data_IF_128859674776
#
_entry.id   IF_128859674776
#
_cell.length_a   1.000
_cell.length_b   1.000
_cell.length_c   1.000
_cell.angle_alpha   90.00
_cell.angle_beta   90.00
_cell.angle_gamma   90.00
#
_symmetry.space_group_name_H-M   'P 1'
#
loop_
_entity.id
_entity.type
_entity.pdbx_description
1 polymer ?
#
# COMPACT_ATOMS: atom_id res chain seq x y z
N UNK A 1 -7.92 -25.01 10.66
CA UNK A 1 -6.35 -24.42 10.70
C UNK A 1 -6.48 -23.25 9.45
N UNK A 2 -6.58 -22.27 9.85
CA UNK A 2 -6.64 -21.31 8.51
C UNK A 2 -5.21 -21.29 7.74
N UNK A 3 -5.42 -21.41 6.65
CA UNK A 3 -4.84 -21.74 5.06
C UNK A 3 -3.41 -20.12 5.55
N UNK A 4 -3.59 -18.99 6.10
CA UNK A 4 -2.48 -18.39 6.59
C UNK A 4 -1.59 -18.62 7.92
N UNK A 5 -2.43 -19.54 8.55
CA UNK A 5 -1.54 -20.15 9.67
C UNK A 5 -0.51 -20.90 9.02
N UNK A 6 -1.32 -21.71 8.34
CA UNK A 6 -0.48 -23.12 7.29
C UNK A 6 1.06 -22.49 6.84
N UNK A 7 0.16 -21.36 6.25
CA UNK A 7 1.99 -20.87 5.55
C UNK A 7 2.64 -20.37 5.94
N UNK A 8 2.31 -19.81 7.49
CA UNK A 8 3.03 -19.45 8.55
C UNK A 8 3.84 -20.12 9.46
N UNK A 9 3.14 -21.46 9.33
CA UNK A 9 3.67 -22.50 9.93
C UNK A 9 4.72 -23.11 8.84
N UNK A 10 4.69 -23.58 8.12
CA UNK A 10 5.14 -23.86 6.48
C UNK A 10 6.46 -23.07 6.24
N UNK A 11 6.46 -21.81 6.27
CA UNK A 11 7.50 -20.95 6.10
C UNK A 11 8.16 -21.09 7.53
N UNK A 12 8.13 -21.12 8.64
CA UNK A 12 8.90 -21.39 10.15
C UNK A 12 9.59 -22.61 9.86
N UNK A 13 9.32 -23.63 9.45
CA UNK A 13 10.44 -24.46 9.16
C UNK A 13 10.99 -24.59 8.04
N UNK A 14 11.59 -23.39 6.90
CA UNK A 14 12.72 -22.56 6.53
C UNK A 14 13.67 -22.49 7.25
N UNK A 15 14.83 -23.10 7.32
CA UNK A 15 15.83 -22.53 8.35
C UNK A 15 16.48 -21.62 8.04
N UNK A 16 16.69 -20.84 6.66
CA UNK A 16 17.16 -19.88 5.71
C UNK A 16 16.34 -18.53 6.47
N UNK A 17 14.96 -18.64 6.57
CA UNK A 17 13.66 -17.85 6.23
C UNK A 17 13.59 -17.36 7.64
N UNK A 18 13.93 -17.96 8.78
CA UNK A 18 13.82 -17.75 10.36
C UNK A 18 14.20 -16.44 10.86
N UNK A 19 15.56 -15.75 10.21
CA UNK A 19 15.31 -14.38 10.50
C UNK A 19 14.45 -13.61 9.72
N UNK A 20 13.75 -13.70 9.05
CA UNK A 20 12.87 -13.03 8.11
C UNK A 20 11.33 -13.61 8.18
N UNK A 21 10.67 -14.68 8.66
CA UNK A 21 9.62 -14.73 9.06
C UNK A 21 9.05 -13.57 10.04
N UNK A 22 9.95 -13.05 11.56
CA UNK A 22 9.17 -12.13 12.03
C UNK A 22 8.87 -10.81 11.30
N UNK A 23 9.13 -10.58 9.88
CA UNK A 23 9.08 -9.54 8.91
C UNK A 23 7.49 -10.14 8.39
N UNK A 24 7.07 -11.78 8.39
CA UNK A 24 5.64 -11.34 7.79
C UNK A 24 4.83 -11.40 8.71
N UNK A 25 3.81 -10.66 8.04
CA UNK A 25 2.50 -10.18 8.69
C UNK A 25 1.07 -10.85 8.44
N UNK A 26 0.36 -11.31 9.50
CA UNK A 26 -0.94 -12.01 8.64
C UNK A 26 -1.93 -10.31 9.02
N UNK A 27 -3.03 -9.94 8.28
CA UNK A 27 -3.91 -9.26 7.47
C UNK A 27 -4.94 -9.65 7.19
N UNK A 28 -6.00 -8.89 7.53
CA UNK A 28 -7.73 -9.25 6.94
C UNK A 28 -7.30 -7.93 5.60
N UNK A 29 -7.39 -7.93 4.43
CA UNK A 29 -7.19 -6.90 3.22
C UNK A 29 -9.13 -7.19 2.96
N UNK A 30 -9.25 -5.91 2.65
CA UNK A 30 -10.58 -6.23 2.04
C UNK A 30 -10.02 -4.94 0.74
N UNK A 31 -10.83 -5.15 -0.65
CA UNK A 31 -10.45 -4.37 -1.99
C UNK A 31 -11.36 -4.04 -2.46
N UNK A 32 -11.72 -2.58 -2.83
CA UNK A 32 -12.79 -1.91 -3.09
C UNK A 32 -12.69 -1.60 -4.47
N UNK A 33 -13.40 -1.05 -5.33
CA UNK A 33 -13.05 -0.47 -6.76
C UNK A 33 -14.32 0.56 -6.81
N UNK A 34 -14.07 2.32 -6.80
CA UNK A 34 -15.17 2.80 -7.54
C UNK A 34 -14.87 3.62 -8.56
N UNK A 35 -15.75 3.88 -9.98
CA UNK A 35 -15.12 4.50 -11.10
C UNK A 35 -16.00 5.51 -10.36
N UNK A 36 -15.48 6.37 -11.25
CA UNK A 36 -15.49 8.37 -10.98
C UNK A 36 -15.77 8.74 -12.26
N UNK A 37 -16.39 9.81 -12.34
CA UNK A 37 -16.48 10.85 -13.55
C UNK A 37 -15.22 12.11 -13.24
N UNK A 38 -15.40 12.98 -14.09
CA UNK A 38 -14.60 14.37 -13.86
C UNK A 38 -15.17 15.31 -12.71
N UNK A 39 -16.44 14.74 -12.74
CA UNK A 39 -17.23 16.15 -11.89
C UNK A 39 -17.30 15.31 -10.12
N UNK A 40 -17.15 13.58 -9.95
CA UNK A 40 -17.53 13.10 -9.09
C UNK A 40 -15.84 13.55 -8.61
N UNK A 41 -14.77 13.29 -9.22
CA UNK A 41 -13.46 12.93 -8.66
C UNK A 41 -13.10 13.88 -7.46
N UNK A 42 -13.07 15.45 -7.69
CA UNK A 42 -12.70 16.30 -6.15
C UNK A 42 -13.54 15.93 -5.09
N UNK A 43 -14.82 15.77 -5.18
CA UNK A 43 -16.08 15.03 -3.80
C UNK A 43 -15.06 13.87 -3.49
N UNK A 44 -14.76 12.81 -4.07
CA UNK A 44 -14.08 11.88 -4.12
C UNK A 44 -13.28 11.88 -3.16
N UNK A 45 -12.15 12.54 -3.67
CA UNK A 45 -10.86 12.71 -3.41
C UNK A 45 -10.65 13.36 -1.89
N UNK A 46 -11.54 14.36 -1.82
CA UNK A 46 -11.78 15.31 -0.57
C UNK A 46 -12.41 14.85 0.71
N UNK A 47 -13.00 13.80 0.48
CA UNK A 47 -13.42 12.81 1.40
C UNK A 47 -12.43 11.70 2.06
N UNK A 48 -11.02 11.73 1.51
CA UNK A 48 -10.23 10.72 1.71
C UNK A 48 -9.55 11.43 3.12
N UNK A 49 -9.53 12.59 3.45
CA UNK A 49 -9.55 13.67 4.47
C UNK A 49 -7.60 13.75 4.42
N UNK A 50 -7.15 13.67 5.10
CA UNK A 50 -5.50 13.51 5.98
C UNK A 50 -5.22 12.65 5.10
N UNK A 51 -3.96 12.58 3.98
CA UNK A 51 -3.48 11.51 3.37
C UNK A 51 -2.19 11.96 2.95
N UNK A 52 -1.37 10.99 3.34
CA UNK A 52 0.49 10.91 2.45
C UNK A 52 -0.02 10.10 1.39
N UNK A 53 1.74 10.30 0.60
CA UNK A 53 1.41 9.62 -1.27
C UNK A 53 1.92 10.50 -1.85
N UNK A 54 1.37 10.70 -2.76
CA UNK A 54 1.88 11.16 -4.22
C UNK A 54 0.64 11.10 -5.52
N UNK A 55 0.69 12.20 -5.92
CA UNK A 55 -0.59 12.56 -7.19
C UNK A 55 0.34 13.01 -8.25
N UNK A 56 0.34 12.18 -9.57
CA UNK A 56 0.52 12.85 -10.79
C UNK A 56 -1.12 14.29 -11.67
N UNK A 57 -0.34 15.01 -11.85
CA UNK A 57 -1.70 15.48 -12.55
C UNK A 57 -0.63 15.99 -13.65
N UNK A 58 -1.71 16.98 -14.45
CA UNK A 58 -0.96 16.43 -15.91
C UNK A 58 0.24 17.46 -15.98
N UNK A 59 0.60 18.82 -15.09
CA UNK A 59 1.68 19.56 -15.03
C UNK A 59 2.60 19.30 -13.99
N UNK A 60 2.16 18.16 -13.25
CA UNK A 60 3.29 18.07 -11.75
C UNK A 60 3.01 17.15 -11.45
N UNK A 61 4.17 16.27 -10.40
CA UNK A 61 3.96 15.48 -9.46
C UNK A 61 4.01 16.33 -8.17
N UNK A 62 2.66 15.96 -7.41
CA UNK A 62 2.53 16.34 -5.81
C UNK A 62 2.56 15.45 -5.09
N UNK A 63 3.28 15.29 -4.25
CA UNK A 63 4.08 14.70 -3.11
C UNK A 63 2.84 15.35 -1.99
N UNK A 64 2.18 14.54 -0.93
CA UNK A 64 1.26 14.90 0.30
C UNK A 64 2.44 14.51 1.59
N UNK A 65 1.92 14.88 1.97
CA UNK A 65 1.97 14.60 3.67
C UNK A 65 0.78 15.09 4.94
N UNK A 66 0.73 14.02 5.04
CA UNK A 66 -0.83 13.92 5.73
C UNK A 66 -1.68 15.22 5.14
N UNK A 67 -2.08 15.75 3.70
CA UNK A 67 -2.82 16.83 3.63
C UNK A 67 -4.12 16.64 2.94
N UNK A 68 -5.09 17.08 2.70
CA UNK A 68 -5.80 17.02 1.83
C UNK A 68 -5.79 17.43 0.29
N UNK A 69 -6.24 16.11 -0.38
CA UNK A 69 -6.19 16.44 -1.79
C UNK A 69 -6.98 17.70 -2.63
N UNK A 70 -6.37 18.73 -3.07
CA UNK A 70 -6.62 19.45 -3.47
C UNK A 70 -6.02 19.37 -4.72
N UNK A 71 -7.01 19.36 -6.22
CA UNK A 71 -6.64 19.33 -7.06
C UNK A 71 -6.21 20.45 -7.66
N UNK A 72 -5.12 20.73 -8.49
CA UNK A 72 -4.91 22.27 -9.29
C UNK A 72 -4.51 21.99 -10.90
N UNK A 73 -4.71 21.23 -11.16
CA UNK A 73 -5.02 20.47 -12.39
C UNK A 73 -5.63 18.95 -12.35
N UNK A 74 -5.32 18.73 -13.97
CA UNK A 74 -6.35 16.92 -14.66
C UNK A 74 -5.93 15.90 -13.53
N UNK A 75 -5.89 15.61 -12.83
CA UNK A 75 -5.16 14.46 -12.20
C UNK A 75 -5.19 13.18 -13.05
N UNK A 76 -4.04 12.21 -13.17
CA UNK A 76 -3.96 11.25 -14.02
C UNK A 76 -3.32 9.73 -13.69
N UNK A 77 -2.82 9.97 -12.06
CA UNK A 77 -2.36 8.62 -11.30
C UNK A 77 -2.47 9.37 -9.61
N UNK A 78 -2.72 8.54 -8.69
CA UNK A 78 -1.28 8.78 -7.50
C UNK A 78 -1.84 7.53 -6.44
N UNK A 79 -0.92 7.74 -5.37
CA UNK A 79 -1.05 6.64 -4.93
C UNK A 79 -0.96 6.90 -3.38
N UNK A 80 -2.21 7.24 -2.36
CA UNK A 80 -2.54 7.73 -1.01
C UNK A 80 -2.51 6.71 0.21
N UNK A 81 -2.17 7.15 1.37
CA UNK A 81 -2.23 6.46 2.51
C UNK A 81 -2.69 7.01 3.61
N UNK A 82 -3.35 6.67 4.85
CA UNK A 82 -3.05 7.05 6.11
C UNK A 82 -3.47 5.98 7.04
N UNK A 83 -3.59 6.32 7.94
CA UNK A 83 -3.92 5.14 9.58
C UNK A 83 -2.92 5.08 10.48
N UNK A 84 -3.06 4.00 10.89
CA UNK A 84 -2.33 3.54 11.92
C UNK A 84 -1.41 1.97 12.00
N UNK A 85 -0.13 1.76 12.80
CA UNK A 85 0.48 0.85 12.34
C UNK A 85 -0.95 -0.76 12.57
N UNK A 86 -2.32 -0.37 13.16
CA UNK A 86 -3.05 -1.67 13.32
C UNK A 86 -4.11 -1.43 12.04
N UNK A 87 -4.35 -0.47 11.29
CA UNK A 87 -4.88 -0.31 10.28
C UNK A 87 -4.87 0.70 9.42
N UNK A 88 -4.22 0.63 8.34
CA UNK A 88 -4.20 1.06 6.95
C UNK A 88 -4.87 1.11 6.07
N UNK A 89 -5.44 2.50 5.52
CA UNK A 89 -6.39 2.53 3.98
C UNK A 89 -5.24 3.22 2.99
N UNK A 90 -5.26 2.17 2.04
CA UNK A 90 -3.98 2.40 0.87
C UNK A 90 -5.76 3.17 -0.05
N UNK A 91 -5.23 3.87 -1.27
CA UNK A 91 -5.60 4.53 -2.55
C UNK A 91 -5.31 4.47 -3.75
N UNK A 92 -5.49 4.06 -4.60
CA UNK A 92 -4.72 3.91 -5.84
C UNK A 92 -5.73 4.70 -6.43
N UNK A 93 -5.58 5.67 -7.17
CA UNK A 93 -6.17 6.54 -8.62
C UNK A 93 -5.63 5.71 -9.55
N UNK A 94 -6.34 5.98 -10.63
CA UNK A 94 -5.77 4.96 -11.78
C UNK A 94 -6.84 5.99 -12.87
N UNK A 95 -6.47 6.50 -14.27
CA UNK A 95 -7.32 7.03 -15.25
C UNK A 95 -7.60 5.83 -16.03
N UNK A 96 -8.62 5.65 -16.65
CA UNK A 96 -9.50 5.25 -17.25
C UNK A 96 -9.79 5.52 -18.77
N UNK A 97 -10.03 5.30 -19.79
CA UNK A 97 -10.36 5.47 -21.46
C UNK A 97 -11.56 6.32 -20.79
N UNK A 98 -11.72 7.18 -21.96
CA UNK A 98 -13.28 8.19 -21.71
C UNK A 98 -13.18 9.29 -20.68
N UNK A 99 -12.31 9.85 -19.89
CA UNK A 99 -12.52 10.54 -18.97
C UNK A 99 -12.80 9.79 -17.57
N UNK A 100 -12.94 8.66 -17.45
CA UNK A 100 -12.89 8.39 -16.06
C UNK A 100 -12.18 8.29 -15.41
N UNK A 101 -12.03 7.34 -13.86
CA UNK A 101 -11.23 7.41 -12.95
C UNK A 101 -11.65 6.06 -12.58
N UNK A 102 -11.06 5.05 -12.07
CA UNK A 102 -11.06 4.30 -10.97
C UNK A 102 -10.20 4.63 -9.66
N UNK A 103 -10.61 4.78 -8.56
CA UNK A 103 -10.17 5.05 -7.07
C UNK A 103 -10.61 3.74 -6.71
N UNK A 104 -9.43 2.66 -6.41
CA UNK A 104 -9.28 1.27 -5.78
C UNK A 104 -9.01 1.96 -4.00
N UNK A 105 -9.89 1.24 -3.20
CA UNK A 105 -9.26 1.20 -1.85
C UNK A 105 -8.76 -0.05 -1.23
N UNK A 106 -7.99 -0.05 -1.10
CA UNK A 106 -7.50 -1.53 0.38
C UNK A 106 -7.48 -0.86 1.56
N UNK A 107 -8.38 -1.51 2.47
CA UNK A 107 -8.09 -1.67 3.85
C UNK A 107 -7.40 -2.65 4.39
N UNK A 108 -6.39 -2.28 4.89
CA UNK A 108 -5.46 -3.39 6.06
C UNK A 108 -5.64 -3.42 7.43
N UNK A 109 -6.15 -4.34 7.81
CA UNK A 109 -6.36 -4.61 9.29
C UNK A 109 -5.49 -5.47 9.97
N UNK A 110 -4.37 -5.55 10.71
CA UNK A 110 -3.58 -6.47 11.61
C UNK A 110 -4.41 -7.20 12.59
N UNK A 111 -4.57 -8.55 11.90
CA UNK A 111 -5.05 -9.46 12.91
C UNK A 111 -4.37 -10.94 13.34
N UNK A 112 -5.00 -11.78 14.10
CA UNK A 112 -4.53 -13.08 14.67
C UNK A 112 -3.94 -13.48 13.15
N UNK A 113 -3.57 -14.74 12.73
CA UNK A 113 -3.30 -15.45 11.97
C UNK A 113 -4.70 -16.25 11.62
N UNK A 114 -5.26 -16.69 12.79
CA UNK A 114 -6.73 -17.39 12.42
C UNK A 114 -7.65 -16.84 11.69
N UNK A 115 -7.43 -15.29 11.48
CA UNK A 115 -8.85 -14.36 11.25
C UNK A 115 -8.06 -13.92 9.65
N UNK A 116 -7.09 -13.84 9.51
CA UNK A 116 -6.55 -13.35 8.33
C UNK A 116 -6.57 -14.08 6.73
N UNK A 117 -6.65 -12.90 5.84
CA UNK A 117 -7.18 -13.51 4.41
C UNK A 117 -5.88 -13.61 3.66
N UNK A 118 -4.73 -13.14 4.32
CA UNK A 118 -3.48 -12.23 3.51
C UNK A 118 -2.23 -12.32 4.64
N UNK A 119 -1.27 -12.55 4.08
CA UNK A 119 0.09 -12.04 4.47
C UNK A 119 0.96 -10.71 3.86
N UNK A 120 1.32 -9.91 4.80
CA UNK A 120 2.17 -8.97 4.23
C UNK A 120 3.22 -9.27 4.20
N UNK A 121 4.56 -9.06 3.23
CA UNK A 121 5.85 -8.33 3.71
C UNK A 121 6.06 -7.32 2.85
N UNK A 122 6.79 -6.60 4.06
CA UNK A 122 7.96 -5.15 4.24
C UNK A 122 8.94 -5.44 2.92
N UNK A 123 8.44 -4.04 1.86
CA UNK A 123 9.63 -4.29 1.10
C UNK A 123 9.94 -2.75 1.22
N UNK A 124 10.77 -2.54 1.04
CA UNK A 124 11.75 -1.32 0.97
C UNK A 124 12.45 -0.93 -0.44
N UNK A 125 11.91 0.26 -1.41
CA UNK A 125 12.81 0.76 -2.26
C UNK A 125 13.41 2.31 -2.08
N UNK A 126 14.67 2.48 -3.10
CA UNK A 126 14.86 4.00 -2.99
C UNK A 126 14.11 4.89 -3.90
N UNK A 127 13.92 5.75 -3.43
CA UNK A 127 13.07 7.01 -3.91
C UNK A 127 14.18 7.28 -5.48
N UNK A 128 13.20 7.08 -6.54
CA UNK A 128 14.26 7.46 -7.83
C UNK A 128 14.86 9.08 -8.14
N UNK A 129 14.00 10.06 -7.51
CA UNK A 129 14.17 11.31 -7.61
C UNK A 129 14.57 11.93 -5.95
N UNK A 130 14.96 11.54 -5.01
CA UNK A 130 15.13 12.01 -3.61
C UNK A 130 16.15 11.04 -3.33
N UNK A 131 17.54 11.67 -3.12
CA UNK A 131 19.02 11.06 -2.53
C UNK A 131 18.41 10.85 -0.99
N UNK A 132 19.03 9.89 -0.56
CA UNK A 132 18.10 9.18 0.56
C UNK A 132 17.12 9.07 0.99
N UNK A 133 16.12 8.87 0.37
CA UNK A 133 15.00 8.60 0.29
C UNK A 133 14.22 7.39 0.32
N UNK A 134 13.70 6.71 1.02
CA UNK A 134 12.87 5.31 1.01
C UNK A 134 11.39 5.15 1.10
N UNK A 135 10.97 4.35 -0.21
CA UNK A 135 9.39 3.63 -0.65
C UNK A 135 9.39 2.91 0.44
N UNK A 136 8.67 2.62 1.44
CA UNK A 136 7.98 1.14 2.40
C UNK A 136 7.02 1.14 1.81
N UNK A 137 6.58 0.13 1.45
CA UNK A 137 5.31 -1.21 1.09
C UNK A 137 4.94 -2.09 1.60
N UNK A 138 3.75 -2.63 1.68
CA UNK A 138 3.32 -4.06 2.02
C UNK A 138 2.83 -4.85 0.52
N UNK A 139 3.94 -5.80 0.28
CA UNK A 139 3.30 -6.80 -0.16
C UNK A 139 2.70 -7.53 0.00
N UNK A 140 1.65 -7.51 -0.75
CA UNK A 140 0.62 -8.22 0.08
C UNK A 140 0.54 -9.78 -0.64
N UNK A 141 0.20 -10.82 0.01
CA UNK A 141 0.10 -12.66 -0.22
C UNK A 141 -1.02 -13.24 0.08
N UNK A 142 -2.08 -13.57 -0.99
CA UNK A 142 -3.07 -14.45 -0.91
C UNK A 142 -3.29 -15.51 -2.22
N UNK A 143 -4.19 -16.49 -1.33
CA UNK A 143 -4.01 -17.37 -2.46
C UNK A 143 -5.45 -17.36 -3.24
N UNK A 144 -6.06 -17.41 -4.93
CA UNK A 144 -7.25 -17.46 -5.31
C UNK A 144 -7.98 -18.73 -4.91
N UNK A 145 -7.93 -19.51 -4.57
CA UNK A 145 -8.21 -21.03 -4.73
C UNK A 145 -7.82 -21.24 -3.35
N UNK A 146 -8.67 -22.12 -2.32
CA UNK A 146 -8.37 -22.93 -1.41
C UNK A 146 -7.35 -23.82 -2.17
N UNK A 147 -6.16 -24.44 -0.99
CA UNK A 147 -5.27 -25.32 -1.47
C UNK A 147 -4.30 -24.58 -2.93
N UNK A 148 -4.09 -23.48 -3.88
CA UNK A 148 -3.45 -23.15 -4.02
C UNK A 148 -2.20 -22.15 -3.38
N UNK A 149 -1.37 -22.00 -3.62
CA UNK A 149 0.02 -21.65 -3.40
C UNK A 149 -0.07 -20.39 -3.68
N UNK A 150 0.10 -19.30 -2.42
CA UNK A 150 -0.20 -17.90 -2.14
C UNK A 150 0.79 -17.34 -3.30
N UNK A 151 0.58 -16.30 -3.76
CA UNK A 151 1.28 -15.37 -5.00
C UNK A 151 1.02 -13.57 -4.27
N UNK A 152 1.72 -12.73 -4.63
CA UNK A 152 1.82 -11.58 -4.57
C UNK A 152 0.36 -10.97 -5.70
N UNK A 153 -0.14 -10.59 -4.64
CA UNK A 153 -1.75 -10.27 -4.97
C UNK A 153 -1.63 -8.18 -5.58
N UNK A 154 -0.88 -7.82 -4.70
CA UNK A 154 -0.80 -6.12 -4.30
C UNK A 154 0.49 -5.79 -3.74
N UNK A 155 1.06 -4.68 -3.78
CA UNK A 155 2.02 -3.69 -3.17
C UNK A 155 1.29 -2.49 -2.88
N UNK A 156 1.03 -2.44 -1.47
CA UNK A 156 0.49 -0.86 -1.13
C UNK A 156 1.50 -0.15 -0.70
N UNK A 157 1.47 1.13 -0.96
CA UNK A 157 2.52 2.47 -0.17
C UNK A 157 1.57 2.42 1.29
N UNK A 158 3.35 2.60 1.96
CA UNK A 158 2.90 3.06 3.57
C UNK A 158 3.52 3.83 4.44
N UNK A 159 5.03 3.66 3.91
CA UNK A 159 5.53 5.39 3.82
C UNK A 159 6.67 6.17 3.07
N UNK A 160 6.42 6.87 3.02
CA UNK A 160 8.08 7.78 1.97
C UNK A 160 8.75 8.22 3.10
N UNK A 161 9.99 7.41 3.38
CA UNK A 161 10.79 7.73 4.98
C UNK A 161 12.19 8.45 4.52
N UNK A 162 12.55 9.29 4.74
CA UNK A 162 14.36 9.98 4.76
C UNK A 162 14.85 9.12 5.17
N UNK A 163 15.77 8.27 5.28
CA UNK A 163 16.93 7.85 5.46
C UNK A 163 18.01 8.51 6.07
N UNK A 164 18.25 8.37 7.29
CA UNK A 164 18.85 9.27 8.28
C UNK A 164 20.50 8.88 7.38
N UNK A 165 20.91 10.12 6.88
CA UNK A 165 22.27 10.17 6.93
C UNK A 165 23.27 9.72 8.12
N UNK A 166 23.97 8.89 7.70
CA UNK A 166 25.08 8.13 8.25
C UNK A 166 25.88 9.56 8.27
N UNK A 167 26.13 9.85 9.51
CA UNK A 167 27.53 11.24 9.67
C UNK A 167 28.78 10.05 9.39
N UNK A 168 29.15 10.47 8.43
CA UNK A 168 30.44 9.55 8.39
C UNK A 168 31.46 10.39 9.44
N UNK A 169 31.65 9.32 10.54
CA UNK A 169 32.60 10.12 11.54
C UNK A 169 34.20 9.83 10.53
N UNK A 170 34.72 11.34 10.61
CA UNK A 170 35.91 11.54 9.91
C UNK A 170 36.80 11.27 10.95
#
# INVERSE_FOLDING_TARGET
>A
MSQVQQWINDLALLPDLTPTLQIWQPFLHNCTASTLSLEQLPEALSKLGGVSGWMTETSRVVELEMQSIELGSLPLAGEFFNGTDHCTNHWQLTQLPRAQWQLTHHQLQSCPAEQANCLAQPVSHLHTNKDDTQLSYWKLWSASEPDSAPSATAALLMAIESTPRKERLV
#
